data_IF_985439061928
#
_entry.id   IF_985439061928
#
_cell.length_a   1.000
_cell.length_b   1.000
_cell.length_c   1.000
_cell.angle_alpha   90.00
_cell.angle_beta   90.00
_cell.angle_gamma   90.00
#
_symmetry.space_group_name_H-M   'P 1'
#
loop_
_entity.id
_entity.type
_entity.pdbx_description
1 polymer ?
#
# COMPACT_ATOMS: atom_id res chain seq x y z
N UNK A 1 -1.63 16.86 59.39
CA UNK A 1 -1.44 17.79 58.29
C UNK A 1 -0.73 16.59 57.02
N UNK A 2 -1.67 15.87 56.54
CA UNK A 2 -1.28 15.07 55.54
C UNK A 2 -0.63 15.27 54.43
N UNK A 3 0.18 15.42 53.60
CA UNK A 3 0.96 15.60 52.61
C UNK A 3 0.17 15.25 51.02
N UNK A 4 -0.58 16.11 50.39
CA UNK A 4 -1.26 15.99 48.81
C UNK A 4 -0.90 14.68 48.22
N UNK A 5 -0.65 13.47 48.59
CA UNK A 5 -0.59 12.65 47.27
C UNK A 5 -0.61 12.86 46.08
N UNK A 6 0.16 13.51 45.03
CA UNK A 6 0.14 13.62 43.70
C UNK A 6 -0.28 12.20 43.11
N UNK A 7 -1.21 12.02 42.39
CA UNK A 7 -1.63 11.66 41.51
C UNK A 7 -0.82 10.70 40.82
N UNK A 8 0.09 9.28 40.89
CA UNK A 8 0.50 8.79 39.64
C UNK A 8 0.43 8.27 38.14
N UNK A 9 0.85 9.35 37.41
CA UNK A 9 0.50 9.79 36.10
C UNK A 9 0.35 7.96 35.66
N UNK A 10 -0.86 8.06 35.17
CA UNK A 10 -1.97 6.96 34.75
C UNK A 10 -1.17 6.82 32.86
N UNK A 11 -0.71 5.48 32.59
CA UNK A 11 0.03 5.56 31.28
C UNK A 11 -0.97 5.51 30.49
N UNK A 12 -1.26 6.61 29.62
CA UNK A 12 -2.11 6.33 28.28
C UNK A 12 -1.64 5.68 27.51
N UNK A 13 -2.43 4.53 27.04
CA UNK A 13 -2.61 3.85 26.29
C UNK A 13 -2.06 4.55 24.55
N UNK A 14 -0.88 3.84 24.66
CA UNK A 14 -0.30 4.51 23.25
C UNK A 14 -1.12 3.79 21.76
N UNK A 15 -2.08 4.31 21.00
CA UNK A 15 -2.56 3.45 20.47
C UNK A 15 -2.03 2.58 19.28
N UNK A 16 -1.92 1.02 19.45
CA UNK A 16 -1.31 0.61 18.16
C UNK A 16 -0.84 0.87 17.20
N UNK A 17 -0.09 0.48 16.51
CA UNK A 17 0.35 0.78 14.64
C UNK A 17 -1.04 0.62 13.82
N UNK A 18 -2.04 0.87 12.88
CA UNK A 18 -2.93 0.70 12.71
C UNK A 18 -3.04 -0.59 11.79
N UNK A 19 -2.52 -2.16 12.24
CA UNK A 19 -2.36 -2.56 11.54
C UNK A 19 -3.59 -3.13 10.49
N UNK A 20 -4.62 -2.61 10.43
CA UNK A 20 -6.09 -2.76 9.81
C UNK A 20 -5.56 -1.80 8.27
N UNK A 21 -4.24 -1.11 7.89
CA UNK A 21 -4.23 -0.78 6.86
C UNK A 21 -2.95 -1.14 6.72
N UNK A 22 -1.86 -2.14 7.46
CA UNK A 22 -0.50 -2.37 7.46
C UNK A 22 -1.09 -4.18 6.38
N UNK A 23 -2.17 -4.55 7.39
CA UNK A 23 -2.18 -5.82 6.65
C UNK A 23 -2.44 -6.09 5.10
N UNK A 24 -3.32 -5.42 4.79
CA UNK A 24 -3.87 -5.28 3.13
C UNK A 24 -2.79 -5.06 2.08
N UNK A 25 -1.76 -3.75 2.93
CA UNK A 25 -0.30 -3.51 2.19
C UNK A 25 0.46 -4.43 2.09
N UNK A 26 0.98 -5.90 3.24
CA UNK A 26 1.79 -6.75 3.11
C UNK A 26 0.94 -7.98 1.98
N UNK A 27 -0.18 -7.97 2.46
CA UNK A 27 -0.81 -8.83 1.79
C UNK A 27 -0.71 -8.64 -0.17
N UNK A 28 -1.16 -7.67 -0.35
CA UNK A 28 -0.60 -7.19 -2.03
C UNK A 28 0.97 -7.59 -1.86
N UNK A 29 1.64 -6.86 -1.10
CA UNK A 29 3.02 -7.15 -1.47
C UNK A 29 3.60 -8.91 -1.53
N UNK A 30 2.97 -9.13 -1.01
CA UNK A 30 3.52 -10.66 -1.41
C UNK A 30 3.18 -11.45 -2.18
N UNK A 31 2.18 -11.16 -2.81
CA UNK A 31 1.52 -11.39 -4.36
C UNK A 31 2.59 -11.57 -5.28
N UNK A 32 3.39 -10.21 -5.65
CA UNK A 32 4.82 -10.41 -6.99
C UNK A 32 5.44 -11.54 -6.59
N UNK A 33 5.59 -12.16 -4.99
CA UNK A 33 6.42 -13.06 -4.66
C UNK A 33 5.61 -14.54 -5.02
N UNK A 34 4.77 -14.58 -4.89
CA UNK A 34 3.35 -15.98 -5.64
C UNK A 34 3.63 -16.09 -7.67
N UNK A 35 3.46 -14.96 -7.93
CA UNK A 35 3.71 -14.86 -9.27
C UNK A 35 5.07 -15.20 -9.93
N UNK A 36 5.72 -14.39 -9.47
CA UNK A 36 7.41 -14.99 -9.38
C UNK A 36 7.57 -16.29 -9.51
N UNK A 37 7.28 -17.34 -9.02
CA UNK A 37 7.46 -18.56 -9.06
C UNK A 37 6.92 -19.33 -9.98
N UNK A 38 5.66 -18.70 -9.98
CA UNK A 38 4.74 -19.23 -11.14
C UNK A 38 5.22 -18.81 -12.67
N UNK A 39 5.91 -17.77 -12.89
CA UNK A 39 5.92 -17.21 -13.90
C UNK A 39 7.11 -18.46 -14.37
N UNK A 40 8.22 -18.60 -13.66
CA UNK A 40 9.24 -19.01 -13.32
C UNK A 40 9.17 -20.70 -14.12
N UNK A 41 8.42 -21.37 -13.18
CA UNK A 41 7.98 -22.79 -13.18
C UNK A 41 7.61 -22.84 -14.61
N UNK A 42 6.54 -22.04 -15.49
CA UNK A 42 6.03 -22.30 -16.71
C UNK A 42 7.12 -21.68 -17.96
N UNK A 43 8.01 -20.72 -17.76
CA UNK A 43 8.80 -20.27 -18.62
C UNK A 43 10.36 -20.81 -18.66
N UNK A 44 10.99 -21.68 -17.96
CA UNK A 44 11.70 -21.99 -18.12
C UNK A 44 11.57 -23.31 -18.84
N UNK A 45 11.05 -24.43 -18.07
CA UNK A 45 10.72 -25.46 -19.39
C UNK A 45 10.62 -25.03 -20.78
N UNK A 46 10.14 -24.19 -20.90
CA UNK A 46 9.53 -23.68 -22.31
C UNK A 46 10.74 -23.07 -23.07
N UNK A 47 11.46 -22.21 -22.58
CA UNK A 47 13.01 -21.60 -22.94
C UNK A 47 13.90 -22.52 -22.92
N UNK A 48 14.24 -23.69 -22.33
CA UNK A 48 15.12 -24.90 -22.32
C UNK A 48 14.70 -25.76 -23.46
N UNK A 49 13.82 -25.72 -23.98
CA UNK A 49 13.10 -26.76 -25.05
C UNK A 49 13.08 -26.10 -26.37
N UNK A 50 13.25 -24.80 -26.52
CA UNK A 50 12.09 -23.91 -27.53
C UNK A 50 13.76 -22.43 -28.03
N UNK A 51 14.09 -22.20 -26.71
CA UNK A 51 14.49 -21.17 -27.07
C UNK A 51 16.23 -21.08 -27.96
N UNK A 52 16.72 -20.73 -28.96
CA UNK A 52 18.01 -20.56 -29.00
C UNK A 52 18.96 -19.97 -27.71
N UNK A 53 20.55 -19.83 -27.83
CA UNK A 53 21.05 -18.95 -27.29
C UNK A 53 20.86 -17.66 -27.70
N UNK A 54 20.50 -16.43 -26.39
CA UNK A 54 20.46 -15.44 -26.79
C UNK A 54 21.58 -14.74 -27.24
N UNK A 55 21.52 -13.48 -28.40
CA UNK A 55 22.67 -12.78 -28.69
C UNK A 55 22.18 -11.72 -28.33
N UNK A 56 23.12 -10.33 -28.64
CA UNK A 56 22.90 -9.26 -28.13
C UNK A 56 22.30 -8.46 -29.11
N UNK A 57 21.73 -9.06 -30.31
CA UNK A 57 20.77 -8.86 -30.99
C UNK A 57 19.40 -9.27 -30.99
N UNK A 58 19.15 -10.31 -29.97
CA UNK A 58 17.55 -11.16 -29.41
C UNK A 58 16.86 -10.16 -28.61
N UNK A 59 15.55 -10.00 -29.57
CA UNK A 59 14.54 -9.38 -28.72
C UNK A 59 13.43 -9.78 -28.06
N UNK A 60 12.80 -9.23 -26.95
CA UNK A 60 11.38 -9.69 -26.75
C UNK A 60 10.70 -10.33 -27.90
N UNK A 61 10.40 -9.41 -28.75
CA UNK A 61 9.39 -10.07 -29.72
C UNK A 61 9.99 -11.50 -30.47
N UNK A 62 11.39 -11.70 -30.43
CA UNK A 62 11.38 -12.87 -31.01
C UNK A 62 11.70 -13.80 -30.19
N UNK A 63 11.65 -13.65 -28.62
CA UNK A 63 11.27 -14.66 -27.75
C UNK A 63 9.88 -14.84 -27.67
N UNK A 64 9.17 -13.99 -27.82
CA UNK A 64 7.70 -13.74 -27.51
C UNK A 64 6.96 -14.88 -28.69
N UNK A 65 7.68 -15.02 -30.23
CA UNK A 65 7.04 -15.79 -31.02
C UNK A 65 7.21 -17.20 -30.58
N UNK A 66 8.02 -17.52 -29.78
CA UNK A 66 8.69 -18.89 -29.54
C UNK A 66 8.03 -19.63 -28.21
N UNK A 67 7.07 -18.55 -27.67
CA UNK A 67 6.60 -18.42 -26.33
C UNK A 67 5.29 -18.90 -26.50
N UNK A 68 4.40 -19.72 -26.13
CA UNK A 68 3.13 -20.48 -26.09
C UNK A 68 2.52 -18.62 -25.45
N UNK A 69 1.30 -18.26 -25.96
CA UNK A 69 0.54 -17.20 -25.32
C UNK A 69 0.75 -17.39 -23.58
N UNK A 70 -0.18 -18.63 -23.73
CA UNK A 70 -0.35 -18.75 -21.85
C UNK A 70 0.85 -18.66 -21.30
N UNK A 71 2.30 -19.24 -21.54
CA UNK A 71 3.29 -19.22 -21.23
C UNK A 71 3.74 -17.30 -20.59
N UNK A 72 3.34 -16.72 -21.77
CA UNK A 72 3.91 -15.74 -22.14
C UNK A 72 2.93 -14.62 -20.61
N UNK A 73 1.41 -14.62 -20.75
CA UNK A 73 0.68 -14.23 -20.24
C UNK A 73 0.89 -13.83 -18.83
N UNK A 74 1.55 -15.03 -17.64
CA UNK A 74 2.28 -15.06 -16.60
C UNK A 74 3.66 -13.68 -16.61
N UNK A 75 4.25 -13.87 -17.42
CA UNK A 75 5.37 -12.79 -17.32
C UNK A 75 4.89 -11.47 -17.75
N UNK A 76 3.93 -11.19 -18.56
CA UNK A 76 3.18 -9.54 -18.88
C UNK A 76 2.28 -9.66 -17.81
N UNK A 77 1.82 -10.53 -16.89
CA UNK A 77 1.33 -10.15 -15.79
C UNK A 77 1.76 -9.69 -14.87
N UNK A 78 3.45 -10.12 -14.90
CA UNK A 78 4.20 -10.29 -13.68
C UNK A 78 5.14 -8.49 -13.85
N UNK A 79 5.07 -8.17 -15.05
CA UNK A 79 5.68 -7.24 -15.34
C UNK A 79 4.51 -5.53 -15.21
N UNK A 80 3.48 -6.01 -15.71
CA UNK A 80 2.77 -5.02 -15.42
C UNK A 80 2.25 -4.62 -13.74
N UNK A 81 2.33 -5.55 -13.31
CA UNK A 81 1.53 -5.68 -11.76
C UNK A 81 2.36 -3.97 -10.88
N UNK A 82 3.48 -3.69 -11.25
CA UNK A 82 3.77 -2.78 -10.00
C UNK A 82 3.37 -1.45 -10.39
N UNK A 83 2.95 -1.00 -11.52
CA UNK A 83 2.03 0.08 -12.09
C UNK A 83 1.73 1.14 -10.37
N UNK A 84 0.22 0.77 -10.69
CA UNK A 84 -0.66 0.84 -9.63
C UNK A 84 -0.62 0.41 -8.27
N UNK A 85 -0.26 -0.88 -7.83
CA UNK A 85 0.20 -1.48 -6.51
C UNK A 85 1.05 -0.49 -5.80
N UNK A 86 2.24 0.28 -6.21
CA UNK A 86 3.08 1.51 -5.89
C UNK A 86 2.32 2.73 -5.60
N UNK A 87 1.16 3.06 -6.37
CA UNK A 87 0.36 3.97 -5.47
C UNK A 87 -0.37 4.13 -4.64
N UNK A 88 -1.04 2.22 -4.41
CA UNK A 88 -1.33 1.81 -2.97
C UNK A 88 -0.77 1.66 -1.76
N UNK A 89 1.00 1.71 -2.40
CA UNK A 89 1.48 1.55 -1.01
C UNK A 89 1.66 2.93 -0.06
N UNK A 90 2.04 3.51 -1.38
CA UNK A 90 2.28 4.99 -0.60
C UNK A 90 0.70 5.77 -0.36
N UNK A 91 -0.59 5.47 -0.52
CA UNK A 91 -1.46 5.51 -0.33
C UNK A 91 -1.84 5.43 1.12
N UNK A 92 -1.76 3.73 1.49
CA UNK A 92 -1.82 2.73 2.25
C UNK A 92 -1.39 3.03 3.67
N UNK A 93 0.19 3.30 3.22
CA UNK A 93 0.96 4.18 4.46
C UNK A 93 1.03 4.99 5.01
N UNK A 94 0.41 6.01 4.03
CA UNK A 94 0.37 7.78 4.58
C UNK A 94 -1.50 7.71 5.00
N UNK A 95 -2.14 6.86 4.92
CA UNK A 95 -3.38 7.05 5.60
C UNK A 95 -3.11 6.30 6.71
N UNK A 96 -2.52 5.02 7.24
CA UNK A 96 -2.34 4.52 8.42
C UNK A 96 -1.54 5.25 8.75
N UNK A 97 -0.38 6.10 8.57
CA UNK A 97 0.14 6.77 9.63
C UNK A 97 -0.26 8.10 10.14
N UNK A 98 -1.42 8.83 9.12
CA UNK A 98 -2.18 9.80 9.41
C UNK A 98 -3.48 9.52 10.41
N UNK A 99 -3.98 8.21 9.94
CA UNK A 99 -4.41 7.78 11.37
C UNK A 99 -4.08 7.23 12.76
N UNK A 100 -2.90 7.03 13.05
CA UNK A 100 -2.09 6.34 14.00
C UNK A 100 -1.98 8.13 14.55
N UNK A 101 -1.44 8.98 13.91
CA UNK A 101 -1.24 10.25 14.74
C UNK A 101 -2.63 10.35 15.25
N UNK A 102 -3.51 10.36 14.39
CA UNK A 102 -4.93 10.86 15.06
C UNK A 102 -5.05 10.10 15.99
N UNK A 103 -5.27 8.87 16.51
CA UNK A 103 -5.25 8.12 17.49
C UNK A 103 -7.04 7.91 17.17
N UNK A 104 -6.90 7.67 15.92
CA UNK A 104 -8.15 7.13 14.96
C UNK A 104 -8.53 5.68 14.12
N UNK A 105 -9.16 4.56 14.07
CA UNK A 105 -9.12 3.83 13.19
C UNK A 105 -10.26 3.76 12.39
N UNK A 106 -10.60 3.28 11.22
CA UNK A 106 -11.48 3.30 10.10
C UNK A 106 -12.08 1.57 9.42
N UNK A 107 -12.88 1.56 9.88
CA UNK A 107 -13.22 0.19 9.23
C UNK A 107 -13.02 0.03 8.01
N UNK A 108 -14.13 1.28 7.45
CA UNK A 108 -13.91 1.40 5.89
C UNK A 108 -13.08 2.23 5.08
N UNK A 109 -11.98 2.41 5.90
CA UNK A 109 -10.20 2.41 5.31
C UNK A 109 -9.75 1.21 5.15
N UNK A 110 -9.60 -0.04 6.33
CA UNK A 110 -9.21 -1.13 6.21
C UNK A 110 -10.21 -2.03 5.10
N UNK A 111 -11.80 -1.54 4.49
CA UNK A 111 -12.27 -2.45 3.71
C UNK A 111 -12.37 -1.95 2.30
N UNK A 112 -11.86 -0.89 2.12
CA UNK A 112 -11.50 -0.86 0.82
C UNK A 112 -9.90 -1.03 0.31
N UNK A 113 -8.81 -1.03 1.40
CA UNK A 113 -7.74 -1.33 0.90
C UNK A 113 -7.69 -2.68 0.69
N UNK A 114 -8.82 -3.81 1.40
CA UNK A 114 -9.14 -5.16 1.26
C UNK A 114 -9.64 -5.46 0.21
N UNK A 115 -10.72 -5.03 -0.53
CA UNK A 115 -11.34 -4.60 -1.87
C UNK A 115 -10.16 -4.17 -2.70
N UNK A 116 -9.55 -3.27 -2.89
CA UNK A 116 -8.07 -3.33 -3.36
C UNK A 116 -7.30 -4.52 -3.73
N UNK A 117 -6.91 -5.40 -2.36
CA UNK A 117 -6.32 -6.59 -2.72
C UNK A 117 -6.91 -7.54 -3.78
N UNK A 118 -8.03 -7.99 -3.54
CA UNK A 118 -8.81 -8.95 -3.72
C UNK A 118 -9.13 -8.57 -5.03
N UNK A 119 -9.46 -7.34 -5.73
CA UNK A 119 -8.99 -6.72 -6.96
C UNK A 119 -8.47 -7.02 -8.15
N UNK A 120 -6.93 -6.92 -7.34
CA UNK A 120 -5.91 -6.71 -7.85
C UNK A 120 -5.75 -8.39 -7.92
N UNK A 121 -5.87 -9.32 -7.18
CA UNK A 121 -5.56 -10.72 -6.92
C UNK A 121 -6.45 -11.56 -8.43
N UNK A 122 -7.74 -11.21 -8.32
CA UNK A 122 -8.11 -11.41 -8.82
C UNK A 122 -7.92 -11.24 -10.64
N UNK A 123 -7.80 -9.74 -10.79
CA UNK A 123 -7.29 -9.02 -12.22
C UNK A 123 -6.17 -10.05 -12.37
N UNK A 124 -5.48 -10.28 -12.28
CA UNK A 124 -4.27 -11.19 -12.18
C UNK A 124 -4.14 -12.43 -12.10
N UNK A 125 -5.18 -13.20 -11.62
CA UNK A 125 -5.35 -14.80 -12.38
C UNK A 125 -5.68 -14.50 -13.37
N UNK A 126 -7.22 -13.83 -13.51
CA UNK A 126 -7.56 -13.86 -15.01
C UNK A 126 -6.42 -13.12 -15.89
N UNK A 127 -5.57 -12.28 -16.23
CA UNK A 127 -4.70 -12.12 -16.61
C UNK A 127 -3.63 -12.67 -17.57
N UNK A 128 -3.14 -13.84 -15.98
CA UNK A 128 -1.84 -15.02 -15.92
C UNK A 128 -2.77 -16.18 -16.65
N UNK A 129 -4.43 -16.42 -16.24
CA UNK A 129 -4.70 -17.77 -16.32
C UNK A 129 -5.35 -17.62 -18.65
N UNK A 130 -5.98 -16.51 -18.98
CA UNK A 130 -6.59 -16.66 -20.16
C UNK A 130 -6.67 -15.43 -20.81
N UNK A 131 -6.32 -14.12 -20.03
CA UNK A 131 -5.75 -12.96 -20.57
C UNK A 131 -6.62 -12.65 -21.33
N UNK A 132 -8.30 -12.53 -20.91
CA UNK A 132 -9.86 -11.86 -21.48
C UNK A 132 -9.89 -10.26 -21.20
N UNK A 133 -9.57 -9.93 -22.16
CA UNK A 133 -8.71 -8.00 -22.73
C UNK A 133 -10.08 -7.13 -21.72
N UNK A 134 -11.29 -7.52 -22.22
CA UNK A 134 -12.24 -6.80 -21.57
C UNK A 134 -12.75 -6.96 -20.34
N UNK A 135 -12.09 -8.11 -19.33
CA UNK A 135 -12.46 -8.66 -18.03
C UNK A 135 -11.34 -7.95 -17.20
N UNK A 136 -9.96 -7.95 -17.64
CA UNK A 136 -8.94 -7.39 -17.13
C UNK A 136 -9.44 -6.06 -16.92
N UNK A 137 -9.54 -5.56 -18.29
CA UNK A 137 -9.76 -4.06 -18.60
C UNK A 137 -10.83 -3.56 -16.98
N UNK A 138 -12.03 -4.24 -17.26
CA UNK A 138 -13.10 -3.75 -16.36
C UNK A 138 -12.50 -3.86 -14.54
N UNK A 139 -11.93 -4.99 -14.45
CA UNK A 139 -11.31 -5.07 -13.03
C UNK A 139 -9.97 -3.82 -12.64
N UNK A 140 -9.67 -3.77 -13.79
CA UNK A 140 -8.17 -2.27 -13.76
C UNK A 140 -9.12 -1.34 -13.51
N UNK A 141 -10.19 -0.80 -14.38
CA UNK A 141 -11.09 0.51 -13.58
C UNK A 141 -11.80 0.45 -12.43
N UNK A 142 -12.40 -0.83 -11.91
CA UNK A 142 -12.96 -0.81 -10.62
C UNK A 142 -11.78 -0.54 -9.27
N UNK A 143 -10.52 -1.51 -9.49
CA UNK A 143 -9.58 -1.28 -9.00
C UNK A 143 -9.30 0.42 -8.61
N UNK A 144 -8.65 0.86 -9.94
CA UNK A 144 -8.77 2.04 -9.69
C UNK A 144 -9.49 3.07 -9.55
N UNK A 145 -10.96 3.18 -9.32
CA UNK A 145 -11.97 3.62 -8.17
C UNK A 145 -11.94 3.80 -6.98
N UNK A 146 -11.36 1.97 -6.43
CA UNK A 146 -11.08 1.88 -5.08
C UNK A 146 -9.72 2.74 -4.43
N UNK A 147 -8.91 2.34 -5.08
CA UNK A 147 -7.40 3.25 -4.90
C UNK A 147 -7.61 4.76 -4.89
N UNK A 148 -8.65 5.45 -5.83
CA UNK A 148 -8.63 6.91 -5.98
C UNK A 148 -9.76 7.20 -4.81
N UNK A 149 -10.51 6.42 -4.32
CA UNK A 149 -11.66 6.76 -3.07
C UNK A 149 -10.55 6.77 -1.61
N UNK A 150 -9.67 5.79 -1.86
CA UNK A 150 -8.50 5.89 -0.52
C UNK A 150 -7.94 6.65 -0.65
N UNK A 151 -6.93 7.07 -1.83
CA UNK A 151 -6.20 8.55 -1.79
C UNK A 151 -6.89 9.39 -1.43
N UNK A 152 -8.31 10.02 -1.90
CA UNK A 152 -9.04 10.74 -1.18
C UNK A 152 -9.10 10.77 -0.29
N UNK A 153 -9.62 9.96 0.55
CA UNK A 153 -9.40 9.60 2.08
C UNK A 153 -8.03 9.68 2.47
N UNK A 154 -7.20 9.67 2.14
CA UNK A 154 -6.18 9.57 2.35
C UNK A 154 -5.55 11.44 2.64
N UNK A 155 -5.89 12.30 1.14
CA UNK A 155 -5.92 13.92 1.48
C UNK A 155 -6.58 14.41 2.71
N UNK A 156 -8.23 13.53 2.30
CA UNK A 156 -8.65 14.73 3.68
C UNK A 156 -8.59 14.41 4.99
N UNK A 157 -7.74 13.36 5.21
CA UNK A 157 -7.43 12.95 6.97
C UNK A 157 -5.81 14.09 7.11
N UNK A 158 -5.25 13.64 6.04
CA UNK A 158 -4.06 14.74 5.93
C UNK A 158 -3.48 15.94 6.10
N UNK A 159 -4.70 16.55 4.88
CA UNK A 159 -5.04 18.32 4.73
C UNK A 159 -5.97 18.64 5.66
N UNK A 160 -6.39 18.30 6.43
CA UNK A 160 -7.36 18.32 7.66
C UNK A 160 -6.79 19.03 8.74
N UNK A 161 -6.53 20.90 8.88
CA UNK A 161 -5.62 21.22 9.63
C UNK A 161 -6.55 21.23 11.18
N UNK A 162 -5.20 21.21 11.84
CA UNK A 162 -5.77 20.65 13.48
C UNK A 162 -5.42 22.02 14.44
N UNK A 163 -6.09 22.82 14.17
CA UNK A 163 -6.14 23.86 15.04
C UNK A 163 -5.48 23.87 16.47
N UNK A 164 -5.61 22.39 16.97
CA UNK A 164 -4.85 21.80 17.99
C UNK A 164 -3.00 21.42 18.09
N UNK A 165 -2.93 21.80 17.32
CA UNK A 165 -1.50 21.77 17.00
C UNK A 165 -0.77 23.39 17.03
N UNK A 166 -1.41 24.23 16.57
CA UNK A 166 -1.08 25.46 16.73
C UNK A 166 -1.85 25.93 18.04
N UNK A 167 -2.25 25.39 19.19
CA UNK A 167 -2.69 25.84 20.32
C UNK A 167 -1.18 25.32 21.20
N UNK A 168 -0.63 23.99 21.00
CA UNK A 168 0.27 23.17 21.97
C UNK A 168 1.52 23.76 21.28
N UNK A 169 1.65 24.00 20.42
CA UNK A 169 3.42 25.08 20.67
C UNK A 169 2.86 26.22 20.75
N UNK A 170 1.81 27.15 20.50
CA UNK A 170 1.64 28.78 21.12
C UNK A 170 1.66 29.15 22.95
N UNK A 171 1.84 27.81 24.08
CA UNK A 171 1.87 27.99 25.19
C UNK A 171 3.38 27.48 26.19
N UNK A 172 4.00 27.28 25.07
CA UNK A 172 5.25 26.25 25.75
C UNK A 172 6.51 26.52 25.92
N UNK A 173 7.20 27.28 24.63
CA UNK A 173 8.26 27.84 24.81
C UNK A 173 8.96 28.54 24.66
N UNK A 174 8.39 29.80 24.97
CA UNK A 174 8.61 30.98 25.33
C UNK A 174 7.93 31.65 26.94
N UNK A 175 8.62 30.70 27.83
CA UNK A 175 8.78 31.69 29.18
C UNK A 175 8.80 33.53 29.11
N UNK A 176 8.24 34.15 29.05
CA UNK A 176 8.41 35.48 29.09
C UNK A 176 8.84 36.01 29.95
N UNK A 177 9.68 36.92 30.11
CA UNK A 177 10.76 37.78 31.61
C UNK A 177 9.57 37.98 32.58
N UNK A 178 10.15 37.73 33.79
CA UNK A 178 9.36 38.79 34.92
C UNK A 178 9.02 37.47 35.72
N UNK A 179 9.20 37.05 37.22
CA UNK A 179 9.24 38.11 38.49
C UNK A 179 10.45 37.38 39.17
N UNK A 180 11.39 38.09 39.29
CA UNK A 180 12.34 38.13 40.14
C UNK A 180 12.65 39.76 40.88
N UNK A 181 11.22 40.24 41.99
CA UNK A 181 10.86 41.25 42.75
C UNK A 181 9.95 41.03 43.81
N UNK A 182 11.13 40.51 44.73
CA UNK A 182 10.45 40.23 46.07
C UNK A 182 11.48 39.73 46.81
N UNK A 183 11.93 40.55 47.72
CA UNK A 183 13.10 40.49 49.13
C UNK A 183 12.53 39.25 49.85
#
# INVERSE_FOLDING_TARGET
MSLPTSPIPVPVPVPGPSLSLLRPTLALNAWPFTMEPWMYATRIPVSRATHPPPTNTTTKSNIDKLTPASVRWKADNYNHRLEQPTQFYAVALALALARYMRGQEDVLDAGLAWMYVGLRVLHSVVHGTGDWIMVRFGGFVVSSGVLALLAGRAAAVVLREDVALTSRWGSGLWGGPGLYTGM
#
